data_IF_683256005343
#
_entry.id   IF_683256005343
#
_cell.length_a   1.000
_cell.length_b   1.000
_cell.length_c   1.000
_cell.angle_alpha   90.00
_cell.angle_beta   90.00
_cell.angle_gamma   90.00
#
_symmetry.space_group_name_H-M   'P 1'
#
loop_
_entity.id
_entity.type
_entity.pdbx_description
1 polymer ?
#
# COMPACT_ATOMS: atom_id res chain seq x y z
N UNK A 1 -12.11 -15.73 2.50
CA UNK A 1 -11.70 -14.57 2.54
C UNK A 1 -11.62 -13.44 2.65
N UNK A 2 -12.35 -13.15 3.64
CA UNK A 2 -13.14 -11.64 3.67
C UNK A 2 -12.39 -10.67 3.68
N UNK A 3 -10.79 -10.89 4.53
CA UNK A 3 -9.85 -9.78 4.30
C UNK A 3 -9.69 -9.18 2.89
N UNK A 4 -9.69 -9.86 2.07
CA UNK A 4 -9.30 -9.53 0.43
C UNK A 4 -10.84 -8.61 -0.04
N UNK A 5 -11.89 -9.07 -0.03
CA UNK A 5 -13.29 -8.58 -0.35
C UNK A 5 -13.10 -7.17 0.23
N UNK A 6 -12.90 -6.16 1.23
CA UNK A 6 -12.79 -5.29 1.78
C UNK A 6 -12.05 -3.98 0.76
N UNK A 7 -12.34 -3.78 0.04
CA UNK A 7 -11.96 -2.78 -0.80
C UNK A 7 -10.57 -2.06 -0.36
N UNK A 8 -10.41 -1.66 0.57
CA UNK A 8 -9.73 -0.53 1.51
C UNK A 8 -9.16 -0.79 2.35
N UNK A 9 -8.91 -2.11 2.84
CA UNK A 9 -8.08 -2.62 3.76
C UNK A 9 -6.53 -2.90 3.38
N UNK A 10 -5.44 -2.60 4.07
CA UNK A 10 -4.44 -2.89 3.44
C UNK A 10 -3.99 -3.85 2.83
N UNK A 11 -4.48 -5.10 3.28
CA UNK A 11 -4.19 -6.38 2.86
C UNK A 11 -4.78 -6.75 1.68
N UNK A 12 -6.18 -5.47 1.31
CA UNK A 12 -6.60 -5.26 -0.27
C UNK A 12 -5.81 -5.15 -1.30
N UNK A 13 -5.18 -4.28 -0.77
CA UNK A 13 -4.15 -3.05 -1.56
C UNK A 13 -3.30 -4.21 -1.87
N UNK A 14 -2.32 -4.81 -0.57
CA UNK A 14 -1.35 -5.17 -0.86
C UNK A 14 -1.46 -6.89 -2.13
N UNK A 15 -2.63 -7.70 -1.88
CA UNK A 15 -3.01 -8.85 -2.63
C UNK A 15 -3.17 -7.90 -4.25
N UNK A 16 -3.73 -6.90 -4.53
CA UNK A 16 -4.17 -6.17 -5.72
C UNK A 16 -2.35 -5.78 -6.28
N UNK A 17 -1.77 -5.41 -5.87
CA UNK A 17 -0.44 -4.67 -5.82
C UNK A 17 0.39 -6.22 -6.28
N UNK A 18 0.55 -7.43 -5.89
CA UNK A 18 0.85 -8.37 -5.75
C UNK A 18 1.11 -9.35 -6.73
N UNK A 19 -1.03 -9.38 -6.68
CA UNK A 19 -1.70 -10.57 -7.50
C UNK A 19 -1.22 -10.23 -9.15
N UNK A 20 -1.44 -8.59 -9.45
CA UNK A 20 -0.75 -7.82 -11.20
C UNK A 20 1.10 -8.07 -11.48
N UNK A 21 1.71 -8.43 -10.20
CA UNK A 21 2.95 -8.38 -10.90
C UNK A 21 2.67 -10.02 -10.66
N UNK A 22 2.55 -11.13 -9.52
CA UNK A 22 3.10 -12.69 -9.35
C UNK A 22 1.74 -13.42 -9.28
N UNK A 23 0.71 -13.21 -9.98
CA UNK A 23 -0.31 -13.81 -9.85
C UNK A 23 -0.83 -14.17 -8.29
N UNK A 24 -2.27 -14.50 -8.59
CA UNK A 24 -3.03 -14.55 -7.91
C UNK A 24 -2.99 -15.80 -6.69
N UNK A 25 -2.67 -16.63 -6.96
CA UNK A 25 -1.89 -17.89 -5.94
C UNK A 25 -0.87 -17.76 -5.11
N UNK A 26 0.02 -16.63 -5.67
CA UNK A 26 1.78 -16.44 -4.76
C UNK A 26 1.02 -14.76 -4.18
N UNK A 27 -0.39 -14.40 -4.57
CA UNK A 27 -0.44 -12.93 -3.53
C UNK A 27 -1.00 -13.65 -2.46
N UNK A 28 -2.02 -14.76 -2.29
CA UNK A 28 -2.58 -15.20 -1.56
C UNK A 28 -2.22 -15.56 -0.27
N UNK A 29 -0.81 -16.45 -0.81
CA UNK A 29 0.36 -17.53 0.34
C UNK A 29 1.13 -15.51 1.12
N UNK A 30 1.41 -14.56 -0.16
CA UNK A 30 2.13 -13.61 0.56
C UNK A 30 1.26 -12.86 1.71
N UNK A 31 0.04 -12.64 1.55
CA UNK A 31 -1.53 -11.91 2.32
C UNK A 31 -1.47 -13.09 3.62
N UNK A 32 -1.14 -14.57 3.63
CA UNK A 32 -1.17 -15.23 4.67
C UNK A 32 -0.30 -15.09 5.55
N UNK A 33 0.96 -15.21 5.05
CA UNK A 33 2.49 -14.58 6.03
C UNK A 33 2.32 -13.37 6.41
N UNK A 34 1.99 -12.48 5.93
CA UNK A 34 1.28 -10.93 6.49
C UNK A 34 0.76 -11.45 8.08
N UNK A 35 -0.43 -11.84 7.32
CA UNK A 35 -1.51 -12.32 8.46
C UNK A 35 -1.02 -12.73 9.88
N UNK A 36 -0.10 -14.16 9.04
CA UNK A 36 0.32 -14.79 10.30
C UNK A 36 1.45 -13.94 11.25
N UNK A 37 2.27 -13.30 10.91
CA UNK A 37 2.82 -12.11 11.33
C UNK A 37 2.28 -11.33 12.42
N UNK A 38 1.34 -10.57 11.88
CA UNK A 38 0.29 -9.53 12.61
C UNK A 38 -0.24 -10.05 13.92
N UNK A 39 -0.80 -11.71 13.59
CA UNK A 39 -1.28 -12.55 14.57
C UNK A 39 -0.34 -12.87 16.21
N UNK A 40 0.99 -13.28 15.61
CA UNK A 40 1.95 -13.59 16.23
C UNK A 40 2.44 -12.11 17.28
N UNK A 41 2.40 -10.92 16.40
CA UNK A 41 2.76 -9.59 17.25
C UNK A 41 1.57 -9.43 18.32
N UNK A 42 0.56 -9.48 17.77
CA UNK A 42 -0.98 -8.99 18.43
C UNK A 42 -0.70 -9.98 19.78
N UNK A 43 -0.13 -11.24 19.70
CA UNK A 43 -0.35 -13.10 20.62
C UNK A 43 0.72 -12.42 21.85
N UNK A 44 1.85 -11.97 21.09
CA UNK A 44 3.28 -12.02 21.75
C UNK A 44 3.30 -10.50 22.63
N UNK A 45 3.52 -9.52 22.04
CA UNK A 45 3.41 -8.31 22.18
C UNK A 45 2.44 -7.84 22.60
N UNK A 46 1.20 -8.02 22.87
CA UNK A 46 -0.46 -7.61 23.59
C UNK A 46 -0.20 -6.23 22.54
N UNK A 47 -0.11 -6.14 21.67
CA UNK A 47 -0.07 -4.76 21.10
C UNK A 47 -1.58 -5.06 19.99
N UNK A 48 -2.37 -4.07 20.07
CA UNK A 48 -3.20 -3.81 19.41
C UNK A 48 -3.24 -3.87 17.73
N UNK A 49 -3.65 -4.44 17.24
CA UNK A 49 -3.65 -4.81 15.63
C UNK A 49 -4.43 -3.79 15.15
N UNK A 50 -3.51 -2.50 14.54
CA UNK A 50 -3.52 -1.40 13.81
C UNK A 50 -3.64 -1.70 12.30
N UNK A 51 -4.89 -1.72 11.49
CA UNK A 51 -5.51 -2.14 10.41
C UNK A 51 -4.47 -0.61 9.61
N UNK A 52 -3.43 -0.88 9.15
CA UNK A 52 -2.87 0.39 8.62
C UNK A 52 -3.55 1.15 7.62
N UNK A 53 -4.40 0.81 7.15
CA UNK A 53 -5.72 1.25 6.01
C UNK A 53 -4.57 1.51 4.84
N UNK A 54 -5.41 1.49 3.82
CA UNK A 54 -5.06 1.66 2.32
C UNK A 54 -4.38 2.78 2.34
N UNK A 55 -4.34 3.84 2.86
CA UNK A 55 -3.42 5.08 3.00
C UNK A 55 -1.87 4.63 3.48
N UNK A 56 -1.25 3.54 3.84
CA UNK A 56 -0.42 3.12 4.49
C UNK A 56 0.54 3.27 3.38
N UNK A 57 0.58 2.61 2.17
CA UNK A 57 1.11 2.61 1.06
C UNK A 57 1.23 4.06 0.00
N UNK A 58 0.22 5.30 0.53
CA UNK A 58 0.42 6.69 -0.32
C UNK A 58 1.42 6.91 0.95
N UNK A 59 1.43 7.03 2.02
CA UNK A 59 2.55 7.94 3.16
C UNK A 59 3.73 7.43 2.98
N UNK A 60 4.18 6.18 2.50
CA UNK A 60 5.66 5.64 2.26
C UNK A 60 5.70 5.84 0.69
N UNK A 61 5.94 6.15 0.04
CA UNK A 61 6.12 6.62 -1.30
C UNK A 61 6.10 8.29 -1.36
N UNK A 62 5.99 9.00 -1.08
CA UNK A 62 5.43 9.94 -1.70
C UNK A 62 6.48 10.30 -2.71
N UNK A 63 7.58 10.52 -3.34
CA UNK A 63 8.20 10.91 -4.32
C UNK A 63 7.80 9.75 -4.87
N UNK A 64 7.46 8.45 -4.95
CA UNK A 64 6.70 7.73 -6.38
C UNK A 64 5.34 8.47 -6.45
N UNK A 65 4.95 9.33 -5.76
CA UNK A 65 3.66 9.88 -6.27
C UNK A 65 4.02 10.94 -6.94
N UNK A 66 5.09 11.71 -6.26
CA UNK A 66 5.89 12.90 -7.42
C UNK A 66 6.57 12.60 -8.29
N UNK A 67 6.72 11.47 -8.68
CA UNK A 67 7.56 10.69 -10.22
C UNK A 67 6.58 10.88 -10.94
N UNK A 68 5.38 10.29 -10.32
CA UNK A 68 4.06 9.92 -11.41
C UNK A 68 3.46 11.39 -11.73
N UNK A 69 3.51 12.54 -10.59
CA UNK A 69 2.89 13.55 -11.59
C UNK A 69 3.56 14.40 -12.29
N UNK A 70 4.77 14.30 -12.04
CA UNK A 70 5.92 15.09 -12.69
C UNK A 70 6.05 14.27 -14.30
N UNK A 71 5.71 13.01 -14.19
CA UNK A 71 5.56 12.27 -15.51
C UNK A 71 4.37 12.63 -16.47
N UNK A 72 2.98 12.82 -15.99
CA UNK A 72 1.83 13.46 -16.49
C UNK A 72 1.94 14.38 -16.57
N UNK A 73 2.70 15.35 -16.04
CA UNK A 73 2.76 16.53 -16.41
C UNK A 73 3.79 16.68 -18.01
N UNK A 74 4.78 16.32 -17.81
CA UNK A 74 5.72 16.31 -18.60
C UNK A 74 5.45 15.57 -19.89
N UNK A 75 4.37 14.60 -20.01
CA UNK A 75 3.78 14.01 -20.94
C UNK A 75 2.53 15.00 -21.60
N UNK A 76 2.20 16.20 -21.10
CA UNK A 76 1.58 17.12 -20.95
C UNK A 76 2.08 18.26 -21.88
N UNK A 77 3.33 18.25 -21.65
CA UNK A 77 4.15 19.62 -22.32
C UNK A 77 4.64 20.00 -20.99
N UNK A 78 4.22 20.28 -19.86
CA UNK A 78 4.23 21.44 -18.93
C UNK A 78 5.34 20.91 -17.84
N UNK A 79 6.31 21.69 -17.29
CA UNK A 79 7.03 21.80 -16.37
C UNK A 79 6.61 21.98 -15.22
N UNK A 80 6.14 21.17 -14.25
CA UNK A 80 6.01 20.84 -13.21
C UNK A 80 6.93 21.64 -11.59
N UNK A 81 6.68 22.30 -10.93
CA UNK A 81 7.56 23.10 -10.06
C UNK A 81 6.90 22.69 -8.65
N UNK A 82 7.28 22.20 -7.54
CA UNK A 82 6.69 21.67 -6.43
C UNK A 82 7.10 23.01 -5.46
N UNK A 83 6.41 23.94 -5.04
CA UNK A 83 6.37 24.37 -4.14
C UNK A 83 6.28 24.26 -2.22
N UNK A 84 7.16 23.93 -1.36
CA UNK A 84 6.97 23.62 -0.60
C UNK A 84 6.02 24.63 0.33
N UNK A 85 4.60 24.21 0.98
CA UNK A 85 3.62 25.05 1.35
C UNK A 85 4.18 25.21 3.25
N UNK A 86 4.70 26.07 3.34
CA UNK A 86 4.96 26.82 4.60
C UNK A 86 3.82 26.52 5.81
N UNK A 87 3.93 25.64 6.89
CA UNK A 87 2.87 25.68 8.04
C UNK A 87 3.17 26.44 8.80
#
# INVERSE_FOLDING_TARGET
MVAIRKKDSYLGVFFRRLAARRGGKRALVAVMHKLAIAIWHVLHDKTPYRDLGADHFTRRDPERAMRRMVKEANSLGLTVRFEPITA
#
